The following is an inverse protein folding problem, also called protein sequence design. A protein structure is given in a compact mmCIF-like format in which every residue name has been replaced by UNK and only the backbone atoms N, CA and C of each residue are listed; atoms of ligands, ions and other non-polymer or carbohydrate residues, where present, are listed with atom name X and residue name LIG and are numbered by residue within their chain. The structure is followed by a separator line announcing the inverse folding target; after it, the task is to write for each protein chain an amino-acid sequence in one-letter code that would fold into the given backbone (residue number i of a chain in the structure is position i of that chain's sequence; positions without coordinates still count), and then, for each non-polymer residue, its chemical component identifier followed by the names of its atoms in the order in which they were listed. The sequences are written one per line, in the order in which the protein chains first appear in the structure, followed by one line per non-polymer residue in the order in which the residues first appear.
data_IF_692483315507
#
_entry.id   IF_692483315507
#
_cell.length_a   1.000
_cell.length_b   1.000
_cell.length_c   1.000
_cell.angle_alpha   90.00
_cell.angle_beta   90.00
_cell.angle_gamma   90.00
#
_symmetry.space_group_name_H-M   'P 1'
#
loop_
_entity.id
_entity.type
_entity.pdbx_description
1 polymer ?
#
# COMPACT_ATOMS: atom_id res chain seq x y z
N UNK A 1 -9.13 16.15 5.13
CA UNK A 1 -8.94 16.08 3.59
C UNK A 1 -7.76 16.86 2.97
N UNK A 2 -7.65 18.23 3.50
CA UNK A 2 -6.69 18.50 3.08
C UNK A 2 -4.86 18.40 3.41
N UNK A 3 -4.94 18.02 4.57
CA UNK A 3 -3.57 17.99 5.11
C UNK A 3 -2.67 16.45 4.65
N UNK A 4 -3.45 15.29 4.12
CA UNK A 4 -2.83 13.94 3.63
C UNK A 4 -2.61 14.47 2.16
N UNK A 5 -2.97 15.36 1.28
CA UNK A 5 -2.80 15.63 -0.20
C UNK A 5 -2.00 16.61 0.05
N UNK A 6 -2.01 17.49 0.98
CA UNK A 6 -0.15 18.35 1.00
C UNK A 6 0.78 17.92 1.57
N UNK A 7 0.69 16.61 1.93
CA UNK A 7 2.13 15.88 2.52
C UNK A 7 2.39 15.04 1.36
N UNK A 8 2.23 14.52 0.86
CA UNK A 8 2.13 13.10 -0.07
C UNK A 8 2.59 13.48 -1.25
N UNK A 9 1.40 14.50 -2.16
CA UNK A 9 1.73 14.84 -3.78
C UNK A 9 3.12 15.15 -4.27
N UNK A 10 3.86 16.98 -2.85
CA UNK A 10 4.69 16.97 -3.41
C UNK A 10 6.13 16.29 -4.13
N UNK A 11 6.25 15.12 -3.01
CA UNK A 11 7.19 14.30 -3.56
C UNK A 11 7.10 13.25 -4.29
N UNK A 12 5.87 13.03 -4.68
CA UNK A 12 4.88 12.14 -5.66
C UNK A 12 5.53 12.98 -6.84
N UNK A 13 4.80 14.16 -7.53
CA UNK A 13 4.98 14.98 -8.17
C UNK A 13 6.62 15.25 -8.44
N UNK A 14 7.89 14.88 -7.54
CA UNK A 14 8.98 15.58 -7.99
C UNK A 14 9.62 14.33 -8.98
N UNK A 15 9.25 13.45 -8.04
CA UNK A 15 9.14 11.96 -8.72
C UNK A 15 8.87 11.43 -10.26
N UNK A 16 7.77 11.74 -10.19
CA UNK A 16 6.75 11.63 -11.80
C UNK A 16 7.72 12.55 -13.34
N UNK A 17 8.09 14.05 -12.33
CA UNK A 17 9.03 14.87 -13.11
C UNK A 17 10.52 14.51 -13.35
N UNK A 18 10.96 13.91 -12.54
CA UNK A 18 12.33 13.12 -12.43
C UNK A 18 12.52 11.91 -14.00
N UNK A 19 11.16 11.10 -13.40
CA UNK A 19 11.01 10.14 -14.38
C UNK A 19 10.58 10.60 -16.03
N UNK A 20 9.48 11.63 -15.86
CA UNK A 20 9.03 12.40 -17.29
C UNK A 20 10.66 12.64 -18.06
N UNK A 21 11.49 13.12 -17.34
CA UNK A 21 12.83 13.99 -17.48
C UNK A 21 14.54 13.54 -17.56
N UNK A 22 14.77 13.62 -16.26
CA UNK A 22 16.04 13.08 -15.88
C UNK A 22 16.33 12.00 -16.50
N UNK A 23 15.80 10.98 -15.90
CA UNK A 23 15.73 9.75 -16.06
C UNK A 23 16.59 8.78 -17.11
N UNK A 24 15.97 9.43 -18.66
CA UNK A 24 16.13 9.09 -19.37
C UNK A 24 18.00 9.24 -19.83
N UNK A 25 18.44 10.25 -19.43
CA UNK A 25 19.90 11.19 -19.35
C UNK A 25 21.08 10.09 -18.29
N UNK A 26 20.27 9.16 -17.33
CA UNK A 26 21.21 8.47 -16.16
C UNK A 26 21.93 7.20 -16.64
N UNK A 27 21.83 6.68 -17.95
CA UNK A 27 22.62 5.32 -18.55
C UNK A 27 22.59 5.07 -19.53
N UNK A 28 22.80 3.97 -20.39
CA UNK A 28 22.47 3.04 -21.22
C UNK A 28 23.13 2.08 -20.91
N UNK A 29 22.24 1.38 -22.41
CA UNK A 29 22.08 -0.47 -21.88
C UNK A 29 21.34 -1.07 -22.76
N UNK A 30 21.02 -2.55 -22.95
CA UNK A 30 20.38 -2.73 -24.04
C UNK A 30 18.91 -3.27 -23.78
N UNK A 31 18.30 -2.89 -22.91
CA UNK A 31 17.05 -3.29 -22.39
C UNK A 31 16.91 -1.30 -21.88
N UNK A 32 17.56 -0.26 -22.49
CA UNK A 32 17.60 1.16 -21.92
C UNK A 32 16.22 1.72 -22.72
N UNK A 33 16.25 1.22 -24.19
CA UNK A 33 14.74 1.93 -24.45
C UNK A 33 13.69 1.39 -23.92
N UNK A 34 13.38 -0.15 -23.98
CA UNK A 34 12.22 -0.46 -23.65
C UNK A 34 11.95 -0.44 -22.36
N UNK A 35 12.85 -0.39 -21.34
CA UNK A 35 13.09 0.03 -19.95
C UNK A 35 12.15 1.31 -19.85
N UNK A 36 13.72 2.15 -20.06
CA UNK A 36 13.87 3.81 -18.79
C UNK A 36 12.66 5.05 -19.76
N UNK A 37 13.52 4.62 -21.52
CA UNK A 37 13.01 5.65 -22.36
C UNK A 37 11.01 5.40 -22.86
N UNK A 38 10.95 4.20 -22.97
CA UNK A 38 9.74 3.73 -22.74
C UNK A 38 8.46 4.39 -21.49
N UNK A 39 9.50 4.03 -20.80
CA UNK A 39 8.70 4.67 -18.72
C UNK A 39 8.74 5.62 -18.80
N UNK A 40 9.39 6.59 -19.37
CA UNK A 40 9.47 8.11 -19.66
C UNK A 40 8.70 9.11 -20.54
N UNK A 41 8.43 8.17 -21.76
CA UNK A 41 7.23 8.58 -22.55
C UNK A 41 6.04 8.34 -21.93
N UNK A 42 5.66 7.33 -21.34
CA UNK A 42 4.64 7.02 -20.64
C UNK A 42 4.28 8.05 -19.49
N UNK A 43 5.33 8.60 -18.76
CA UNK A 43 5.42 9.39 -18.16
C UNK A 43 5.07 11.12 -18.57
N UNK A 44 5.33 10.92 -19.59
CA UNK A 44 4.93 12.55 -20.45
C UNK A 44 3.89 12.68 -20.89
N UNK A 45 3.37 11.30 -21.37
CA UNK A 45 1.71 11.25 -22.07
C UNK A 45 0.86 11.40 -20.32
N UNK A 46 1.24 10.23 -19.13
CA UNK A 46 0.01 10.31 -18.44
C UNK A 46 0.80 11.05 -17.15
N UNK A 47 1.01 11.89 -16.92
CA UNK A 47 1.80 12.32 -15.59
C UNK A 47 0.17 12.87 -14.94
N UNK A 48 -0.88 13.35 -15.87
CA UNK A 48 -1.92 13.90 -15.16
C UNK A 48 -2.86 13.00 -14.54
N UNK A 49 -3.01 11.73 -15.24
CA UNK A 49 -3.80 10.86 -14.05
C UNK A 49 -3.06 10.22 -13.00
N UNK A 50 -1.67 10.58 -13.15
CA UNK A 50 -1.03 9.88 -11.98
C UNK A 50 -1.09 11.37 -10.52
N UNK A 51 -0.96 12.42 -10.66
CA UNK A 51 -1.11 13.25 -9.71
C UNK A 51 -2.74 13.21 -9.41
N UNK A 52 -3.87 13.17 -10.73
CA UNK A 52 -5.10 13.12 -10.14
C UNK A 52 -5.54 11.48 -9.43
N UNK A 53 -4.57 10.49 -9.06
CA UNK A 53 -4.86 9.50 -8.93
C UNK A 53 -5.78 8.30 -9.51
N UNK A 54 -6.04 8.81 -10.66
CA UNK A 54 -7.10 8.29 -11.34
C UNK A 54 -6.55 6.90 -12.35
N UNK A 55 -5.05 6.88 -12.58
CA UNK A 55 -4.48 5.95 -12.98
C UNK A 55 -4.72 4.59 -13.13
N UNK A 56 -5.67 4.06 -12.15
CA UNK A 56 -6.00 2.75 -11.85
C UNK A 56 -6.75 2.57 -12.60
N UNK A 57 -7.91 3.36 -13.30
CA UNK A 57 -8.86 3.18 -14.19
C UNK A 57 -8.78 3.44 -15.82
N UNK A 58 -7.98 5.23 -15.55
CA UNK A 58 -7.51 5.43 -16.95
C UNK A 58 -6.23 5.15 -17.34
N UNK A 59 -6.03 4.53 -18.50
CA UNK A 59 -5.10 4.11 -19.08
C UNK A 59 -4.07 3.71 -18.43
N UNK A 60 -4.93 2.34 -18.01
CA UNK A 60 -3.75 1.34 -16.61
C UNK A 60 -2.33 1.00 -17.03
N UNK A 61 -2.46 0.58 -18.69
CA UNK A 61 -1.76 -0.15 -19.11
C UNK A 61 -0.36 0.53 -19.56
N UNK A 62 -0.70 2.01 -19.51
CA UNK A 62 0.15 2.92 -19.47
C UNK A 62 0.72 3.99 -18.37
N UNK A 63 0.53 3.60 -17.33
CA UNK A 63 1.66 4.03 -16.05
C UNK A 63 2.11 4.74 -16.44
N UNK A 64 2.77 6.02 -15.85
CA UNK A 64 4.26 6.09 -15.67
C UNK A 64 5.09 5.68 -14.55
N UNK A 65 4.26 5.47 -13.26
CA UNK A 65 5.34 4.60 -12.84
C UNK A 65 4.42 3.42 -11.86
N UNK A 66 4.73 2.11 -12.06
CA UNK A 66 4.63 0.97 -11.91
C UNK A 66 3.59 1.07 -10.38
N UNK A 67 4.36 1.38 -9.66
CA UNK A 67 4.24 1.36 -7.87
C UNK A 67 2.82 2.46 -7.61
N UNK A 68 2.22 3.15 -8.33
CA UNK A 68 1.63 4.30 -8.15
C UNK A 68 0.17 3.72 -8.16
N UNK A 69 -0.14 2.41 -8.61
CA UNK A 69 -1.71 1.97 -8.42
C UNK A 69 -1.76 1.68 -7.06
N UNK A 70 -0.99 1.71 -6.19
CA UNK A 70 -1.24 1.44 -4.60
C UNK A 70 -2.05 3.17 -4.14
N UNK A 71 -0.86 3.96 -4.98
CA UNK A 71 -1.10 5.71 -4.43
C UNK A 71 -2.28 6.02 -4.55
N UNK A 72 -3.00 5.66 -5.66
CA UNK A 72 -4.13 5.61 -6.30
C UNK A 72 -5.45 5.50 -5.63
N UNK A 73 -5.24 3.82 -5.22
CA UNK A 73 -5.97 2.75 -4.51
C UNK A 73 -6.07 3.42 -2.92
N UNK A 74 -5.49 3.67 -2.28
CA UNK A 74 -5.69 4.54 -1.18
C UNK A 74 -6.42 6.03 -1.16
N UNK A 75 -6.36 6.48 -2.05
CA UNK A 75 -6.85 8.07 -2.11
C UNK A 75 -8.17 7.74 -2.57
N UNK A 76 -8.67 7.07 -3.24
CA UNK A 76 -10.01 6.09 -3.51
C UNK A 76 -10.93 5.71 -2.24
N UNK A 77 -9.79 4.69 -1.37
CA UNK A 77 -10.31 4.49 -0.59
C UNK A 77 -10.28 5.09 0.61
N UNK A 78 -9.58 6.08 1.22
CA UNK A 78 -9.76 7.21 1.75
C UNK A 78 -10.76 8.53 1.58
N UNK A 79 -11.32 8.60 0.44
CA UNK A 79 -12.27 9.47 -0.39
C UNK A 79 -13.86 8.77 0.17
N UNK A 80 -13.62 7.18 0.10
CA UNK A 80 -14.70 6.69 0.62
C UNK A 80 -14.82 6.09 1.95
N UNK A 81 -13.92 6.16 2.85
CA UNK A 81 -13.63 6.10 3.92
C UNK A 81 -14.68 6.65 5.02
N UNK A 82 -14.79 7.82 5.15
CA UNK A 82 -15.85 8.59 5.74
C UNK A 82 -17.70 7.82 5.45
N UNK A 83 -17.66 7.66 4.33
CA UNK A 83 -19.21 6.38 3.86
C UNK A 83 -19.21 5.25 4.68
N UNK A 84 -18.51 4.88 5.48
CA UNK A 84 -18.54 4.09 6.43
C UNK A 84 -17.70 4.29 7.77
N UNK A 85 -17.07 5.08 8.26
CA UNK A 85 -16.83 6.05 9.71
C UNK A 85 -17.70 6.56 9.90
N UNK A 86 -18.54 7.30 8.92
CA UNK A 86 -20.04 7.97 9.66
C UNK A 86 -20.76 7.15 10.38
N UNK A 87 -21.35 6.24 9.71
CA UNK A 87 -22.50 5.49 10.34
C UNK A 87 -22.45 4.36 11.53
N UNK A 88 -20.94 3.88 11.27
CA UNK A 88 -20.24 3.76 12.44
C UNK A 88 -20.28 4.83 13.93
N UNK A 89 -19.84 5.97 13.20
CA UNK A 89 -19.89 6.85 14.67
C UNK A 89 -21.69 6.71 15.07
N UNK A 90 -22.42 7.54 13.91
CA UNK A 90 -23.90 8.08 14.26
C UNK A 90 -24.70 6.57 14.80
N UNK A 91 -24.42 5.97 14.22
CA UNK A 91 -25.35 4.75 14.34
C UNK A 91 -24.87 3.05 14.33
N UNK A 92 -23.87 3.20 15.44
CA UNK A 92 -23.25 1.57 16.08
C UNK A 92 -23.67 0.33 14.87
N UNK A 93 -24.76 -0.05 15.87
CA UNK A 93 -25.76 -1.34 15.42
C UNK A 93 -25.71 -0.93 13.30
N UNK A 94 -26.23 -0.20 13.20
CA UNK A 94 -26.12 -0.35 11.48
C UNK A 94 -24.75 0.10 10.50
N UNK A 95 -23.75 1.01 11.30
CA UNK A 95 -22.22 0.88 11.13
C UNK A 95 -21.58 -0.56 10.96
N UNK A 96 -21.88 -1.45 12.07
CA UNK A 96 -21.27 -2.52 11.97
C UNK A 96 -21.79 -3.15 10.87
N UNK A 97 -23.37 -3.12 11.01
CA UNK A 97 -23.90 -4.11 9.56
C UNK A 97 -23.00 -3.56 8.48
N UNK A 98 -22.96 -2.18 8.07
CA UNK A 98 -22.73 -1.82 6.72
C UNK A 98 -21.13 -2.00 6.50
N UNK A 99 -20.35 -2.03 7.80
CA UNK A 99 -19.13 -2.43 7.66
C UNK A 99 -18.93 -3.90 7.50
N UNK A 100 -19.59 -4.73 7.93
CA UNK A 100 -19.31 -6.14 7.78
C UNK A 100 -19.64 -6.09 6.18
N UNK A 101 -21.20 -5.74 5.77
CA UNK A 101 -21.59 -6.03 4.38
C UNK A 101 -20.43 -5.72 3.60
N UNK A 102 -19.48 -4.05 3.41
CA UNK A 102 -19.03 -3.61 2.61
C UNK A 102 -17.35 -4.65 2.43
N UNK A 103 -17.05 -5.40 3.77
CA UNK A 103 -16.01 -6.06 4.42
C UNK A 103 -16.57 -7.74 3.17
N UNK A 104 -17.56 -8.19 3.10
CA UNK A 104 -17.77 -9.25 2.55
C UNK A 104 -17.92 -8.73 0.86
N UNK A 105 -18.76 -8.23 0.55
CA UNK A 105 -18.31 -7.40 -0.99
C UNK A 105 -17.56 -7.65 -1.54
N UNK A 106 -16.22 -7.10 -0.60
CA UNK A 106 -14.69 -6.22 -1.24
C UNK A 106 -13.99 -7.79 -1.25
N UNK A 107 -14.79 -8.95 -0.65
CA UNK A 107 -13.97 -10.52 -1.09
C UNK A 107 -14.46 -10.99 -1.70
N UNK A 108 -15.41 -10.49 -2.42
CA UNK A 108 -16.43 -11.43 -3.15
C UNK A 108 -16.27 -11.06 -4.31
N UNK A 109 -15.81 -9.75 -4.45
CA UNK A 109 -15.45 -9.22 -6.04
C UNK A 109 -14.56 -9.86 -6.91
N UNK A 110 -13.09 -9.93 -6.05
CA UNK A 110 -11.84 -10.17 -6.72
C UNK A 110 -12.04 -12.01 -6.45
N UNK A 111 -12.76 -12.69 -5.87
CA UNK A 111 -13.35 -13.81 -6.14
C UNK A 111 -14.22 -14.26 -6.94
N UNK A 112 -15.69 -13.38 -7.86
CA UNK A 112 -15.98 -13.50 -8.58
C UNK A 112 -15.58 -13.18 -10.18
N UNK A 113 -14.37 -12.24 -9.82
CA UNK A 113 -13.89 -11.98 -11.23
C UNK A 113 -12.60 -12.92 -12.08
N UNK A 114 -12.27 -13.80 -10.63
CA UNK A 114 -11.20 -14.43 -11.19
C UNK A 114 -12.35 -15.43 -11.52
N UNK A 115 -12.99 -16.29 -10.98
CA UNK A 115 -14.30 -17.27 -11.07
C UNK A 115 -14.48 -17.03 -12.29
N UNK A 116 -15.05 -16.11 -12.90
CA UNK A 116 -15.91 -15.59 -14.31
C UNK A 116 -14.86 -15.50 -15.84
N UNK A 117 -13.79 -14.59 -15.36
CA UNK A 117 -13.24 -14.35 -16.53
C UNK A 117 -11.56 -15.52 -16.23
N UNK A 118 -11.93 -16.18 -15.90
CA UNK A 118 -10.61 -17.30 -15.59
C UNK A 118 -9.57 -16.79 -15.68
N UNK A 119 -9.21 -16.03 -14.63
CA UNK A 119 -7.37 -15.08 -14.17
C UNK A 119 -7.24 -15.65 -13.57
N UNK A 120 -5.55 -16.13 -13.53
CA UNK A 120 -4.76 -16.53 -12.42
C UNK A 120 -5.16 -16.08 -10.95
N UNK A 121 -4.99 -16.91 -9.81
CA UNK A 121 -5.50 -16.15 -8.83
C UNK A 121 -4.20 -15.52 -8.16
N UNK A 122 -2.79 -16.01 -8.68
CA UNK A 122 -1.88 -15.06 -8.12
C UNK A 122 -0.89 -14.69 -9.50
N UNK A 123 -0.13 -14.00 -9.44
CA UNK A 123 0.79 -13.14 -10.49
C UNK A 123 2.06 -13.98 -10.57
N UNK A 124 2.26 -14.81 -11.72
CA UNK A 124 3.73 -15.57 -12.01
C UNK A 124 4.23 -15.39 -13.16
N UNK A 125 5.15 -15.77 -13.60
CA UNK A 125 6.29 -15.11 -14.53
C UNK A 125 6.10 -15.91 -15.68
N UNK A 126 5.23 -16.89 -16.24
CA UNK A 126 5.20 -17.51 -16.87
C UNK A 126 3.96 -17.79 -17.77
N UNK A 127 3.09 -16.97 -17.29
CA UNK A 127 2.01 -16.23 -18.08
C UNK A 127 2.45 -15.67 -19.69
N UNK A 128 1.32 -15.66 -20.32
CA UNK A 128 1.86 -15.15 -21.81
C UNK A 128 1.34 -13.32 -21.44
N UNK A 129 1.91 -13.33 -22.92
CA UNK A 129 1.74 -11.79 -22.46
C UNK A 129 0.68 -10.67 -22.50
N UNK A 130 -0.50 -11.81 -23.06
CA UNK A 130 -1.77 -11.04 -23.24
C UNK A 130 -2.72 -11.10 -22.17
N UNK A 131 -2.41 -12.17 -21.21
CA UNK A 131 -3.25 -12.61 -20.24
C UNK A 131 -2.46 -11.81 -19.11
N UNK A 132 -1.17 -11.60 -18.93
CA UNK A 132 -0.34 -10.37 -17.84
C UNK A 132 -0.80 -9.26 -18.17
N UNK A 133 -1.39 -8.69 -19.33
CA UNK A 133 -1.60 -7.55 -19.43
C UNK A 133 -3.17 -7.53 -19.09
N UNK A 134 -3.80 -8.04 -19.13
CA UNK A 134 -5.49 -8.12 -19.08
C UNK A 134 -5.27 -8.44 -17.31
N UNK A 135 -4.38 -9.33 -16.65
CA UNK A 135 -4.12 -9.53 -15.28
C UNK A 135 -3.95 -8.31 -14.39
N UNK A 136 -2.99 -7.58 -15.32
CA UNK A 136 -2.81 -6.31 -14.30
C UNK A 136 -3.92 -5.46 -14.49
N UNK A 137 -4.48 -5.31 -15.70
CA UNK A 137 -5.42 -4.17 -16.05
C UNK A 137 -6.85 -4.59 -15.52
N UNK A 138 -7.32 -5.92 -14.93
CA UNK A 138 -8.75 -5.66 -14.32
C UNK A 138 -8.41 -7.17 -12.74
N UNK A 139 -7.60 -6.98 -12.72
CA UNK A 139 -6.90 -7.76 -11.25
C UNK A 139 -6.29 -7.30 -10.32
N UNK A 140 -4.88 -6.62 -10.86
CA UNK A 140 -4.10 -6.26 -9.93
C UNK A 140 -4.26 -4.85 -9.25
N UNK A 141 -4.26 -3.44 -10.49
CA UNK A 141 -4.38 -2.66 -10.52
C UNK A 141 -6.03 -1.77 -10.05
N UNK A 142 -7.19 -2.19 -10.25
CA UNK A 142 -8.34 -1.30 -10.11
C UNK A 142 -8.70 -1.65 -8.27
N UNK A 143 -9.16 -0.46 -8.02
CA UNK A 143 -9.47 -0.29 -6.76
C UNK A 143 -10.26 -1.48 -6.07
N UNK A 144 -11.28 -1.58 -6.87
CA UNK A 144 -12.18 -2.71 -6.11
C UNK A 144 -11.86 -3.92 -5.97
N UNK A 145 -10.29 -4.20 -6.14
CA UNK A 145 -10.01 -5.44 -6.20
C UNK A 145 -9.05 -5.60 -4.91
N UNK A 146 -8.81 -4.40 -4.72
CA UNK A 146 -7.59 -4.33 -3.13
C UNK A 146 -8.29 -3.54 -1.99
N UNK A 147 -9.84 -3.43 -1.60
CA UNK A 147 -10.52 -2.90 -0.69
C UNK A 147 -10.34 -3.88 0.42
N UNK A 148 -10.68 -5.24 0.24
CA UNK A 148 -10.48 -6.09 1.55
C UNK A 148 -9.88 -5.81 3.06
N UNK A 149 -8.32 -5.51 2.48
CA UNK A 149 -7.44 -5.39 3.23
C UNK A 149 -7.67 -3.48 3.97
N UNK A 150 -7.90 -2.87 3.72
CA UNK A 150 -8.23 -1.39 4.18
C UNK A 150 -9.61 -1.27 4.68
N UNK A 151 -10.45 -2.15 4.13
CA UNK A 151 -11.78 -2.27 5.28
C UNK A 151 -11.53 -2.80 6.72
N UNK A 152 -11.02 -4.03 6.49
CA UNK A 152 -10.35 -5.14 7.38
C UNK A 152 -9.87 -3.92 8.64
N UNK A 153 -8.63 -3.29 8.03
CA UNK A 153 -7.95 -1.88 8.70
C UNK A 153 -8.70 -0.97 9.65
N UNK A 154 -9.85 -0.29 9.05
CA UNK A 154 -10.97 0.26 9.09
C UNK A 154 -11.36 0.04 10.45
N UNK A 155 -12.11 -1.32 10.20
CA UNK A 155 -12.80 -2.24 11.53
C UNK A 155 -12.22 -2.54 12.54
N UNK A 156 -10.60 -2.64 12.37
CA UNK A 156 -9.82 -2.86 13.42
C UNK A 156 -9.38 -1.56 14.13
N UNK A 157 -8.99 -0.59 13.30
CA UNK A 157 -9.32 0.69 14.23
C UNK A 157 -10.26 1.20 14.94
N UNK A 158 -11.75 0.73 14.74
CA UNK A 158 -12.74 0.57 15.04
C UNK A 158 -12.51 0.32 16.59
N UNK A 159 -12.22 -0.88 16.63
CA UNK A 159 -12.33 -1.83 18.03
C UNK A 159 -11.05 -1.54 18.86
N UNK A 160 -10.07 -0.78 17.75
CA UNK A 160 -9.09 -0.11 19.11
C UNK A 160 -9.31 1.32 19.56
N UNK A 161 -10.14 1.75 19.04
CA UNK A 161 -11.07 2.72 19.75
C UNK A 161 -11.50 2.55 21.01
N UNK A 162 -12.64 1.76 20.45
CA UNK A 162 -13.16 0.90 21.62
C UNK A 162 -12.52 0.69 22.67
N UNK A 163 -11.38 -0.16 22.52
CA UNK A 163 -10.65 -0.56 23.63
C UNK A 163 -9.93 0.49 24.28
N UNK A 164 -8.88 1.23 23.91
CA UNK A 164 -8.84 2.81 24.58
C UNK A 164 -9.88 2.96 25.57
N UNK A 165 -11.05 3.45 25.06
CA UNK A 165 -12.23 4.05 26.18
C UNK A 165 -12.65 3.06 26.75
N UNK A 166 -12.76 1.94 26.68
CA UNK A 166 -12.80 1.12 27.95
C UNK A 166 -11.95 0.69 29.20
N UNK A 167 -10.64 0.63 28.97
CA UNK A 167 -9.64 -0.04 29.46
C UNK A 167 -9.96 -0.92 30.46
N UNK A 168 -10.98 -1.85 30.29
CA UNK A 168 -11.44 -2.85 31.00
C UNK A 168 -11.49 -4.30 29.91
N UNK A 169 -10.94 -4.17 29.19
CA UNK A 169 -10.90 -5.81 27.86
C UNK A 169 -9.56 -6.19 28.61
N UNK A 170 -9.30 -7.55 29.35
CA UNK A 170 -8.25 -8.35 29.75
C UNK A 170 -8.46 -9.03 28.64
N UNK A 171 -7.57 -9.24 27.76
CA UNK A 171 -7.86 -10.78 26.69
C UNK A 171 -6.70 -11.93 27.33
N UNK A 172 -7.75 -12.71 27.98
CA UNK A 172 -7.42 -13.94 28.84
C UNK A 172 -6.37 -14.54 28.01
N UNK A 173 -5.01 -14.98 28.21
CA UNK A 173 -3.64 -15.90 27.71
C UNK A 173 -3.77 -16.93 26.84
N UNK A 174 -5.14 -17.39 27.07
CA UNK A 174 -5.21 -18.58 26.26
C UNK A 174 -5.85 -18.25 24.90
N UNK A 175 -6.80 -17.05 24.76
CA UNK A 175 -6.96 -16.56 23.81
C UNK A 175 -6.05 -15.93 22.94
N UNK A 176 -4.93 -15.05 24.13
CA UNK A 176 -4.15 -14.66 22.92
C UNK A 176 -3.16 -15.74 22.20
N UNK A 177 -2.72 -16.81 22.94
CA UNK A 177 -2.18 -17.53 22.05
C UNK A 177 -2.63 -18.17 21.41
N UNK A 178 -4.34 -18.59 21.14
CA UNK A 178 -4.68 -18.76 20.00
C UNK A 178 -4.94 -18.00 18.80
N UNK A 179 -4.96 -16.91 19.19
CA UNK A 179 -5.05 -16.39 17.96
C UNK A 179 -3.45 -15.80 17.25
N UNK A 180 -3.12 -15.79 18.44
CA UNK A 180 -1.35 -16.18 17.64
C UNK A 180 -1.21 -16.86 17.24
N UNK A 181 -1.30 -18.26 17.39
CA UNK A 181 -1.19 -19.68 16.29
C UNK A 181 -2.01 -19.51 15.15
N UNK A 182 -3.08 -19.22 14.91
CA UNK A 182 -3.97 -18.49 14.36
C UNK A 182 -3.14 -17.90 13.05
N UNK A 183 -2.90 -16.74 13.86
CA UNK A 183 -2.72 -15.68 12.56
C UNK A 183 -0.92 -16.02 11.90
N UNK A 184 -0.27 -16.83 12.71
CA UNK A 184 1.38 -17.10 12.12
C UNK A 184 0.77 -18.28 11.40
N UNK A 185 0.00 -19.34 11.26
CA UNK A 185 -0.64 -20.36 10.30
C UNK A 185 -1.01 -19.82 9.45
N UNK A 186 -1.78 -18.60 9.52
CA UNK A 186 -2.74 -17.72 8.51
C UNK A 186 -1.29 -16.92 7.43
N UNK A 187 -0.61 -16.49 8.08
CA UNK A 187 0.28 -15.74 7.15
C UNK A 187 1.53 -17.05 6.64
N UNK A 188 1.66 -18.01 7.55
CA UNK A 188 2.09 -19.07 6.29
C UNK A 188 1.65 -19.67 5.19
N UNK A 189 0.19 -19.30 5.70
CA UNK A 189 -0.92 -20.34 4.50
C UNK A 189 -0.83 -19.71 3.38
N UNK A 190 -1.07 -17.94 3.29
CA UNK A 190 -0.87 -17.14 2.53
C UNK A 190 0.40 -17.07 1.51
N UNK A 191 1.48 -17.44 2.15
CA UNK A 191 2.84 -17.38 1.32
C UNK A 191 3.15 -18.38 0.77
N UNK A 192 2.77 -19.72 1.41
CA UNK A 192 3.39 -20.83 0.71
C UNK A 192 1.90 -21.55 0.04
N UNK A 193 0.70 -21.44 0.27
CA UNK A 193 -0.53 -21.50 -0.44
C UNK A 193 -0.34 -21.62 -1.95
N UNK A 194 -0.02 -20.60 -2.70
CA UNK A 194 0.33 -20.40 -4.32
C UNK A 194 1.31 -21.33 -4.37
N UNK A 195 2.20 -21.85 -3.78
CA UNK A 195 3.16 -22.94 -4.04
C UNK A 195 3.14 -23.88 -5.26
N UNK A 196 1.94 -24.42 -5.34
CA UNK A 196 1.84 -25.19 -6.27
C UNK A 196 1.06 -24.48 -7.80
N UNK A 197 0.42 -23.45 -7.48
CA UNK A 197 -0.06 -22.88 -8.27
C UNK A 197 0.30 -22.46 -9.31
N UNK A 198 2.20 -21.64 -8.83
CA UNK A 198 3.29 -21.29 -10.10
C UNK A 198 3.93 -22.41 -10.43
N UNK A 199 4.03 -23.31 -10.29
CA UNK A 199 4.78 -24.76 -10.65
C UNK A 199 4.52 -24.82 -12.62
N UNK A 200 5.11 -25.30 -12.95
CA UNK A 200 5.36 -25.26 -14.58
C UNK A 200 4.14 -25.83 -15.03
N UNK A 201 4.00 -27.05 -14.39
CA UNK A 201 2.82 -28.49 -14.37
C UNK A 201 1.63 -28.36 -14.33
N UNK A 202 1.46 -27.42 -13.14
CA UNK A 202 0.39 -27.33 -12.35
C UNK A 202 -0.79 -27.08 -13.58
N UNK A 203 -1.88 -27.48 -13.61
CA UNK A 203 -2.93 -27.47 -14.42
C UNK A 203 -3.52 -26.39 -13.80
N UNK A 204 -3.99 -25.37 -14.67
CA UNK A 204 -4.97 -24.41 -13.94
C UNK A 204 -6.73 -24.67 -13.38
N UNK A 205 -6.63 -24.75 -12.02
CA UNK A 205 -7.53 -24.57 -11.60
C UNK A 205 -8.51 -23.47 -10.99
N UNK A 206 -9.51 -22.94 -11.58
CA UNK A 206 -10.67 -21.75 -10.76
C UNK A 206 -10.81 -21.91 -10.06
N UNK A 207 -11.41 -23.12 -9.05
CA UNK A 207 -11.53 -22.96 -8.01
C UNK A 207 -10.87 -22.62 -7.18
N UNK A 208 -9.71 -23.27 -7.10
CA UNK A 208 -8.08 -22.66 -6.22
C UNK A 208 -7.68 -21.31 -6.55
N UNK A 209 -7.88 -20.81 -7.54
CA UNK A 209 -7.06 -19.49 -8.23
C UNK A 209 -8.30 -18.50 -7.47
N UNK A 210 -10.21 -18.84 -7.92
CA UNK A 210 -10.93 -17.85 -7.32
C UNK A 210 -10.98 -17.93 -5.72
N UNK A 211 -10.37 -18.98 -5.00
CA UNK A 211 -10.67 -19.01 -3.33
C UNK A 211 -9.48 -18.15 -2.97
N UNK A 212 -7.83 -18.71 -3.33
CA UNK A 212 -7.05 -18.06 -3.29
C UNK A 212 -6.69 -16.75 -3.72
N UNK A 213 -7.30 -16.68 -4.59
CA UNK A 213 -6.95 -15.01 -5.19
C UNK A 213 -8.38 -13.91 -4.50
N UNK A 214 -9.27 -14.18 -4.43
CA UNK A 214 -10.29 -13.53 -3.17
C UNK A 214 -9.67 -13.16 -1.93
N UNK A 215 -9.53 -14.27 -1.14
CA UNK A 215 -9.66 -14.59 0.19
C UNK A 215 -7.73 -13.96 0.42
N UNK A 216 -6.62 -14.16 -0.12
CA UNK A 216 -5.51 -14.09 0.62
C UNK A 216 -4.98 -12.97 1.22
N UNK A 217 -5.53 -12.12 0.53
CA UNK A 217 -5.61 -10.49 0.97
C UNK A 217 -6.37 -10.30 2.29
N UNK A 218 -7.15 -10.29 2.50
CA UNK A 218 -7.87 -10.29 3.53
C UNK A 218 -7.74 -10.88 4.86
N UNK A 219 -7.34 -12.80 4.74
CA UNK A 219 -6.66 -13.22 5.50
C UNK A 219 -5.64 -12.70 5.93
N UNK A 220 -4.38 -12.41 4.71
CA UNK A 220 -3.15 -11.75 5.72
C UNK A 220 -3.58 -10.14 6.54
N UNK A 221 -4.37 -9.11 6.31
CA UNK A 221 -4.97 -8.44 6.88
C UNK A 221 -5.49 -8.32 7.95
N UNK A 222 -6.20 -9.50 8.07
CA UNK A 222 -7.06 -9.91 9.75
C UNK A 222 -5.76 -10.58 10.29
N UNK A 223 -4.76 -11.49 10.03
CA UNK A 223 -3.38 -11.97 10.89
C UNK A 223 -2.49 -10.65 11.57
N UNK A 224 -2.29 -9.60 10.67
CA UNK A 224 -1.97 -8.52 10.93
C UNK A 224 -2.42 -7.81 11.63
N UNK A 225 -3.93 -7.41 11.09
CA UNK A 225 -4.58 -6.95 12.17
C UNK A 225 -4.42 -7.30 13.88
N UNK A 226 -4.57 -8.98 13.91
CA UNK A 226 -4.66 -9.20 15.25
C UNK A 226 -2.72 -8.69 15.80
N UNK A 227 -2.04 -8.84 14.98
CA UNK A 227 -0.55 -9.09 15.55
C UNK A 227 -0.23 -7.48 15.99
N UNK A 228 -1.32 -6.10 15.41
CA UNK A 228 -1.44 -4.61 16.03
C UNK A 228 -2.30 -4.67 17.44
N UNK A 229 -3.51 -5.43 17.42
CA UNK A 229 -4.20 -5.76 18.64
C UNK A 229 -3.41 -6.03 19.82
N UNK A 230 -2.52 -7.30 19.36
CA UNK A 230 -1.97 -7.88 20.64
C UNK A 230 -0.65 -6.47 20.58
N UNK A 231 0.16 -5.85 20.60
CA UNK A 231 1.05 -5.15 20.50
C UNK A 231 0.30 -3.92 21.00
N UNK A 232 -0.77 -3.22 20.88
CA UNK A 232 -1.22 -2.22 21.54
C UNK A 232 -2.38 -2.60 22.75
N UNK A 233 -2.41 -3.78 23.10
CA UNK A 233 -3.19 -4.27 24.19
C UNK A 233 -2.04 -4.81 25.40
N UNK A 234 -0.68 -4.72 25.10
CA UNK A 234 0.45 -5.46 25.76
C UNK A 234 0.64 -7.10 25.36
N UNK A 235 -0.11 -7.68 24.71
CA UNK A 235 -0.23 -9.46 24.18
C UNK A 235 1.49 -9.29 23.62
N UNK A 236 1.89 -8.60 22.75
CA UNK A 236 2.84 -8.20 21.95
C UNK A 236 4.08 -8.86 22.39
N UNK A 237 4.94 -9.11 23.56
CA UNK A 237 5.76 -9.44 24.13
C UNK A 237 7.06 -8.89 23.20
N UNK A 238 8.05 -10.32 22.34
CA UNK A 238 9.11 -9.86 22.14
C UNK A 238 8.79 -9.15 20.60
N UNK A 239 7.38 -9.25 20.12
CA UNK A 239 7.16 -8.63 18.67
C UNK A 239 7.66 -6.91 19.03
N UNK A 240 6.16 -7.06 20.13
CA UNK A 240 6.15 -5.49 20.11
C UNK A 240 7.74 -5.23 20.63
N UNK A 241 8.38 -5.55 21.22
CA UNK A 241 9.64 -4.27 21.36
C UNK A 241 10.50 -4.70 20.03
N UNK A 242 10.52 -5.51 19.60
CA UNK A 242 11.22 -5.65 17.44
C UNK A 242 10.76 -4.48 17.19
N UNK A 243 9.21 -4.51 16.96
CA UNK A 243 8.61 -3.70 15.96
C UNK A 243 8.47 -2.06 16.83
N UNK A 244 8.80 -1.70 18.07
CA UNK A 244 8.81 -0.47 18.66
C UNK A 244 10.65 -0.04 19.08
N UNK A 245 11.64 -0.56 18.15
CA UNK A 245 13.19 -0.84 18.55
C UNK A 245 13.38 0.61 17.25
N UNK A 246 14.05 1.46 18.08
CA UNK A 246 14.35 2.61 17.75
C UNK A 246 15.02 3.21 16.28
N UNK A 247 15.38 1.76 15.41
CA UNK A 247 16.02 1.55 14.54
C UNK A 247 14.89 1.62 13.56
N UNK A 248 13.75 1.67 13.75
CA UNK A 248 12.83 1.91 12.87
C UNK A 248 12.35 3.37 12.41
N UNK A 249 12.76 3.78 13.44
CA UNK A 249 12.10 5.21 13.80
C UNK A 249 12.30 6.11 12.46
N UNK A 250 13.85 6.28 11.98
CA UNK A 250 14.32 6.71 10.45
C UNK A 250 13.77 5.85 9.48
N UNK A 251 13.63 5.29 9.11
CA UNK A 251 13.09 3.93 8.22
C UNK A 251 11.60 4.10 7.90
N UNK A 252 10.91 3.88 8.91
CA UNK A 252 9.23 4.38 9.02
C UNK A 252 9.14 6.02 8.21
N UNK A 253 10.08 6.58 8.50
CA UNK A 253 9.70 8.75 8.44
C UNK A 253 10.12 8.11 6.70
N UNK A 254 10.91 7.22 5.98
CA UNK A 254 11.76 7.27 4.81
C UNK A 254 10.53 6.42 3.80
N UNK A 255 10.12 5.70 4.78
CA UNK A 255 9.24 4.65 4.19
C UNK A 255 8.86 4.95 3.01
N UNK A 256 7.77 6.18 2.58
CA UNK A 256 6.85 6.92 1.52
C UNK A 256 8.10 6.96 0.35
N UNK A 257 9.28 7.80 0.92
CA UNK A 257 9.97 7.75 -0.40
C UNK A 257 11.04 7.00 -1.12
N UNK A 258 11.38 5.99 0.13
CA UNK A 258 11.59 4.80 -0.20
C UNK A 258 10.90 3.58 -1.61
N UNK A 259 9.17 3.52 -1.10
CA UNK A 259 8.32 3.32 -2.18
C UNK A 259 8.32 4.29 -3.19
N UNK A 260 8.61 5.29 -3.36
CA UNK A 260 8.38 5.75 -5.02
C UNK A 260 9.73 5.96 -5.80
N UNK A 261 10.92 5.97 -5.04
CA UNK A 261 12.22 5.64 -5.46
C UNK A 261 12.67 3.70 -6.02
N UNK A 262 11.97 2.88 -5.11
CA UNK A 262 12.81 1.88 -5.55
C UNK A 262 12.48 1.31 -6.89
N UNK A 263 11.03 1.26 -7.25
CA UNK A 263 11.20 0.61 -8.77
C UNK A 263 11.74 1.36 -9.72
N UNK A 264 12.19 2.75 -10.03
CA UNK A 264 12.78 2.84 -10.85
C UNK A 264 14.76 2.74 -10.50
N UNK A 265 15.07 2.41 -9.19
CA UNK A 265 16.00 1.92 -9.14
C UNK A 265 16.51 0.22 -9.61
N UNK A 266 15.33 -0.62 -9.33
CA UNK A 266 15.37 -1.86 -10.06
C UNK A 266 15.10 -1.64 -11.65
N UNK A 267 14.77 -0.87 -12.19
CA UNK A 267 14.42 -0.86 -13.30
C UNK A 267 15.58 -0.17 -14.23
N UNK A 268 15.99 0.67 -13.31
CA UNK A 268 17.77 1.45 -13.99
C UNK A 268 18.28 0.26 -13.97
N UNK A 269 18.95 -0.33 -13.16
CA UNK A 269 19.56 -1.43 -12.44
C UNK A 269 19.43 -2.89 -13.80
N UNK A 270 18.16 -3.15 -14.03
CA UNK A 270 17.74 -3.41 -15.26
C UNK A 270 18.18 -4.15 -16.43
N UNK A 271 17.87 -2.57 -17.04
CA UNK A 271 18.43 -2.05 -18.28
C UNK A 271 19.27 -1.51 -18.68
N UNK A 272 20.33 -1.30 -17.45
CA UNK A 272 21.64 -1.20 -17.91
C UNK A 272 22.56 -2.23 -17.82
N UNK A 273 21.99 -3.56 -17.67
CA UNK A 273 22.57 -4.52 -17.88
C UNK A 273 23.20 -5.09 -19.78
N UNK A 274 24.76 -5.10 -19.24
CA UNK A 274 25.10 -5.35 -21.11
C UNK A 274 25.81 -6.81 -21.20
N UNK A 275 25.89 -7.49 -20.78
CA UNK A 275 26.57 -8.80 -20.14
C UNK A 275 25.55 -9.88 -19.52
N UNK A 276 25.43 -11.27 -19.90
CA UNK A 276 24.64 -11.67 -19.07
C UNK A 276 25.41 -12.29 -17.62
N UNK A 277 24.63 -12.21 -16.55
CA UNK A 277 25.24 -12.46 -15.30
C UNK A 277 24.31 -14.33 -14.62
N UNK A 278 25.62 -14.78 -14.31
CA UNK A 278 24.66 -15.52 -13.26
C UNK A 278 24.07 -15.68 -12.28
N UNK A 279 22.71 -15.82 -12.40
CA UNK A 279 21.93 -16.22 -11.32
C UNK A 279 22.42 -17.23 -10.32
N UNK A 280 23.15 -16.47 -9.11
CA UNK A 280 23.55 -17.57 -8.04
C UNK A 280 22.92 -16.97 -6.81
N UNK A 281 23.20 -17.50 -5.53
CA UNK A 281 22.19 -16.88 -4.53
C UNK A 281 23.54 -15.44 -3.94
N UNK A 282 24.62 -15.65 -4.38
CA UNK A 282 25.57 -14.61 -4.09
C UNK A 282 25.46 -13.49 -4.45
N UNK A 283 25.26 -13.43 -5.92
CA UNK A 283 24.91 -12.44 -6.77
C UNK A 283 23.61 -11.81 -6.39
N UNK A 284 22.41 -12.49 -5.91
CA UNK A 284 21.06 -12.10 -5.43
C UNK A 284 21.59 -11.10 -4.36
N UNK A 285 21.97 -11.88 -3.68
CA UNK A 285 22.36 -11.38 -2.46
C UNK A 285 22.87 -9.83 -2.15
N UNK A 286 23.95 -10.15 -2.90
CA UNK A 286 24.55 -8.81 -3.41
C UNK A 286 23.73 -7.09 -4.17
N UNK A 287 22.83 -8.00 -4.97
CA UNK A 287 22.42 -7.27 -6.17
C UNK A 287 21.38 -6.63 -4.84
N UNK A 288 20.61 -7.05 -4.42
CA UNK A 288 19.87 -7.05 -3.29
C UNK A 288 20.28 -5.60 -2.19
N UNK A 289 20.92 -6.13 -1.36
CA UNK A 289 22.08 -5.25 -0.59
C UNK A 289 22.42 -3.84 -1.46
N UNK A 290 23.01 -4.11 -2.63
CA UNK A 290 22.96 -2.42 -3.25
C UNK A 290 21.77 -1.60 -3.80
N UNK A 291 20.60 -2.50 -3.88
CA UNK A 291 19.33 -1.99 -4.63
C UNK A 291 18.69 -0.99 -3.68
N UNK A 292 19.14 -1.77 -2.23
CA UNK A 292 18.24 -0.89 -0.61
C UNK A 292 19.05 0.07 -0.31
N UNK A 293 20.30 -0.22 -0.43
CA UNK A 293 21.29 1.31 -0.52
C UNK A 293 21.44 2.07 -1.03
N UNK A 294 21.04 2.05 -2.33
CA UNK A 294 21.36 3.17 -3.30
C UNK A 294 19.76 3.56 -3.16
N UNK A 295 18.21 2.81 -2.71
CA UNK A 295 17.12 3.40 -2.45
C UNK A 295 16.71 4.11 -1.23
N UNK A 296 17.62 3.55 -0.39
CA UNK A 296 17.48 4.31 1.07
C UNK A 296 18.44 5.66 1.06
N UNK A 297 19.44 6.05 0.24
CA UNK A 297 20.23 7.15 0.11
C UNK A 297 19.40 7.97 -1.07
N UNK A 298 19.06 7.38 -1.81
CA UNK A 298 17.55 8.42 -2.67
C UNK A 298 16.21 8.59 -2.30
N UNK A 299 16.19 8.41 -1.57
CA UNK A 299 14.62 8.55 -0.27
C UNK A 299 15.24 9.45 0.59
N UNK A 300 16.47 9.34 1.08
CA UNK A 300 16.70 10.83 1.96
C UNK A 300 16.73 11.95 1.42
N UNK A 301 17.29 11.95 -0.05
CA UNK A 301 17.00 12.89 -0.85
C UNK A 301 15.98 13.70 -1.20
N UNK A 302 15.18 12.59 -1.59
CA UNK A 302 13.69 13.23 -1.34
C UNK A 302 12.71 13.29 -0.62
N UNK A 303 12.91 13.21 0.41
CA UNK A 303 12.59 13.05 1.65
C UNK A 303 13.04 14.70 2.19
N UNK A 304 13.85 14.88 2.09
CA UNK A 304 14.85 16.96 2.72
C UNK A 304 14.39 17.61 1.90
N UNK A 305 14.52 17.14 0.72
CA UNK A 305 14.26 18.26 -0.64
C UNK A 305 12.15 18.68 -0.65
N UNK A 306 11.76 17.17 -0.70
CA UNK A 306 10.27 17.42 -0.87
C UNK A 306 9.47 17.38 0.27
N UNK A 307 9.74 16.26 0.85
CA UNK A 307 8.92 16.17 1.87
C UNK A 307 8.90 16.60 2.75
N UNK A 308 9.71 16.74 3.80
CA UNK A 308 10.22 17.37 4.88
C UNK A 308 9.62 18.58 5.14
N UNK A 309 9.95 19.72 3.89
CA UNK A 309 9.43 20.80 3.37
C UNK A 309 8.34 21.32 3.69
N UNK A 310 7.36 20.72 2.84
CA UNK A 310 5.96 20.70 2.81
C UNK A 310 5.27 20.12 4.24
N UNK A 311 5.85 18.91 4.29
CA UNK A 311 5.78 18.69 6.21
C UNK A 311 5.51 20.06 6.82
N UNK A 312 6.52 20.80 7.31
CA UNK A 312 6.87 21.32 7.66
C UNK A 312 6.14 22.88 7.33
N UNK A 313 5.93 22.86 6.00
CA UNK A 313 5.23 24.47 5.91
C UNK A 313 3.41 24.10 5.85
N UNK A 314 2.98 22.67 5.71
CA UNK A 314 1.27 22.53 6.34
C UNK A 314 1.21 22.47 7.88
N UNK A 315 2.28 21.89 8.14
CA UNK A 315 2.41 22.17 9.79
C UNK A 315 2.04 23.56 10.32
N UNK A 316 3.07 24.38 9.92
CA UNK A 316 2.75 26.02 10.11
C UNK A 316 1.42 26.20 9.65
N UNK A 317 1.03 26.15 8.54
CA UNK A 317 -0.83 26.17 8.35
C UNK A 317 -1.30 25.72 9.06
N UNK A 318 -1.53 24.90 9.45
CA UNK A 318 -2.80 24.09 10.23
C UNK A 318 -2.68 24.86 11.41
N UNK A 319 -1.29 25.02 12.25
CA UNK A 319 -1.22 25.70 13.59
C UNK A 319 -1.46 27.06 13.31
N UNK A 320 -1.37 28.11 12.17
CA UNK A 320 -2.21 28.99 12.28
C UNK A 320 -3.72 28.99 12.17
N UNK A 321 -4.03 28.19 11.30
CA UNK A 321 -5.41 28.33 11.39
C UNK A 321 -6.54 27.67 12.88
N UNK A 322 -5.41 26.64 13.13
CA UNK A 322 -6.30 26.83 14.26
C UNK A 322 -6.06 27.59 15.70
N UNK A 323 -5.42 28.74 15.48
CA UNK A 323 -4.58 29.71 16.42
C UNK A 323 -6.20 30.89 16.30
N UNK A 324 -6.37 30.87 14.72
CA UNK A 324 -7.72 31.75 14.40
C UNK A 324 -8.65 31.03 14.57
N UNK A 325 -9.04 30.01 14.45
CA UNK A 325 -10.62 29.35 15.48
C UNK A 325 -10.41 29.75 16.81
N UNK A 326 -9.22 29.11 17.17
CA UNK A 326 -9.36 30.03 18.65
C UNK A 326 -9.90 31.18 18.80
N UNK A 327 -9.45 32.15 18.54
CA UNK A 327 -9.70 33.29 18.73
C UNK A 327 -11.10 33.82 18.38
N UNK A 328 -11.51 33.24 17.19
CA UNK A 328 -13.10 33.59 16.89
C UNK A 328 -13.99 33.09 17.90
N UNK A 329 -13.33 31.72 18.59
CA UNK A 329 -14.47 30.50 19.68
C UNK A 329 -14.25 31.55 20.57
N UNK A 330 -13.17 31.98 21.13
CA UNK A 330 -13.19 33.32 22.42
C UNK A 330 -14.06 34.50 21.97
N UNK A 331 -14.12 34.89 21.37
CA UNK A 331 -14.82 36.21 21.00
C UNK A 331 -15.98 35.81 20.81
N UNK A 332 -16.60 35.02 20.39
CA UNK A 332 -18.06 34.77 20.62
C UNK A 332 -18.56 34.39 21.69
N UNK A 333 -17.57 33.70 23.14
CA UNK A 333 -18.09 33.04 24.31
C UNK A 333 -18.17 34.80 24.91
N UNK A 334 -17.57 35.96 24.87
CA UNK A 334 -17.71 36.97 25.68
C UNK A 334 -19.26 37.66 25.28
N UNK A 335 -20.09 37.88 25.99
CA UNK A 335 -21.52 38.31 26.36
C UNK A 335 -21.02 40.03 25.96
N UNK A 336 -21.88 40.49 24.91
CA UNK A 336 -22.47 41.65 24.60
C UNK A 336 -22.95 42.30 25.90
N UNK A 337 -21.96 42.75 27.00
CA UNK A 337 -22.29 43.59 28.13
C UNK A 337 -23.64 44.82 27.94
#
# INVERSE_FOLDING_TARGET
MGDIFGELTPAYAAMIAVFATVYVYLGSGPGWHNGVEHQSEMCRENWLWNILYVNNYVDSNRKCMLQTWYLSADMHLFLFAPLLVYPLWKWPKLGKVVMVTAIGVSVTIPLATIYIYNYPGVHYSSLHDDLLSDYAQYIYYPTHQRMSPYFAGLALGYILHGYRNTKKCTIPKWVSIFFWCLSLTTLAAVIFGPYEMIQFDHQYDVIESSIYGGVHRFAWAIAVGWIVLACSSGHGGLINKGLSARLFRPLSRLSYCIFLTHLGVLHYGVSRIKSARYMDDYNIVHDFAGDVTVTVVLSVILYVTFESPFLAVTKILTDKINKIRQQENNNMIKPVV
#
